data_IF_360265215981
#
_entry.id   IF_360265215981
#
_cell.length_a   1.000
_cell.length_b   1.000
_cell.length_c   1.000
_cell.angle_alpha   90.00
_cell.angle_beta   90.00
_cell.angle_gamma   90.00
#
_symmetry.space_group_name_H-M   'P 1'
#
loop_
_entity.id
_entity.type
_entity.pdbx_description
1 polymer ?
#
# COMPACT_ATOMS: atom_id res chain seq x y z
N UNK A 1 -4.77 -20.51 5.94
CA UNK A 1 -3.55 -19.43 6.38
C UNK A 1 -4.64 -18.41 6.17
N UNK A 2 -5.51 -17.86 5.16
CA UNK A 2 -5.98 -16.77 5.33
C UNK A 2 -7.16 -16.37 6.09
N UNK A 3 -7.30 -16.93 7.18
CA UNK A 3 -8.21 -16.51 8.66
C UNK A 3 -7.24 -16.37 9.73
N UNK A 4 -6.19 -17.17 9.44
CA UNK A 4 -4.90 -17.13 10.57
C UNK A 4 -4.12 -15.56 10.34
N UNK A 5 -4.04 -15.09 8.88
CA UNK A 5 -3.10 -13.96 8.44
C UNK A 5 -4.38 -12.68 8.96
N UNK A 6 -5.36 -12.88 8.87
CA UNK A 6 -6.41 -11.69 9.22
C UNK A 6 -6.49 -11.55 10.81
N UNK A 7 -7.06 -12.72 11.25
CA UNK A 7 -6.49 -12.73 13.19
C UNK A 7 -5.87 -12.44 13.77
N UNK A 8 -4.49 -12.60 13.20
CA UNK A 8 -3.11 -12.17 13.76
C UNK A 8 -2.45 -10.53 13.48
N UNK A 9 -3.69 -10.09 12.57
CA UNK A 9 -3.74 -8.74 12.15
C UNK A 9 -4.70 -8.10 13.40
N UNK A 10 -5.86 -8.58 12.99
CA UNK A 10 -6.76 -7.78 14.48
C UNK A 10 -6.26 -7.97 15.69
N UNK A 11 -5.55 -9.25 16.57
CA UNK A 11 -4.81 -9.28 17.63
C UNK A 11 -3.25 -8.05 17.53
N UNK A 12 -3.09 -7.67 16.94
CA UNK A 12 -1.97 -6.83 16.86
C UNK A 12 -3.12 -5.34 17.04
N UNK A 13 -3.89 -4.76 16.24
CA UNK A 13 -5.21 -4.28 16.19
C UNK A 13 -5.46 -3.47 17.63
N UNK A 14 -6.23 -5.22 18.44
CA UNK A 14 -6.87 -5.09 19.83
C UNK A 14 -5.32 -4.62 20.91
N UNK A 15 -4.51 -5.19 20.71
CA UNK A 15 -3.01 -4.98 21.53
C UNK A 15 -3.14 -3.59 21.56
N UNK A 16 -2.97 -2.53 20.36
CA UNK A 16 -2.66 -1.32 19.64
C UNK A 16 -4.01 -0.27 20.55
N UNK A 17 -5.36 -1.36 20.52
CA UNK A 17 -6.23 -0.24 21.21
C UNK A 17 -6.42 -0.65 22.56
N UNK A 18 -5.59 -1.40 23.23
CA UNK A 18 -5.63 -2.06 25.35
C UNK A 18 -5.00 -0.86 25.38
N UNK A 19 -4.14 -0.29 24.52
CA UNK A 19 -2.57 0.28 25.08
C UNK A 19 -2.95 1.98 24.66
N UNK A 20 -3.40 2.38 23.94
CA UNK A 20 -3.73 3.19 23.04
C UNK A 20 -3.47 4.57 23.88
N UNK A 21 -2.58 6.00 23.45
CA UNK A 21 -1.84 6.76 24.12
C UNK A 21 -0.81 6.33 24.64
N UNK A 22 0.04 5.01 24.47
CA UNK A 22 1.64 4.76 24.24
C UNK A 22 1.75 3.88 23.00
N UNK A 23 2.79 3.52 22.72
CA UNK A 23 3.32 2.93 21.20
C UNK A 23 3.78 1.82 21.99
N UNK A 24 3.39 0.72 22.14
CA UNK A 24 3.25 -0.89 21.83
C UNK A 24 4.12 -1.56 20.82
N UNK A 25 4.86 -0.88 19.93
CA UNK A 25 6.13 -1.52 19.09
C UNK A 25 7.23 -1.77 19.48
N UNK A 26 7.14 -2.64 20.94
CA UNK A 26 8.85 -3.75 21.01
C UNK A 26 9.05 -4.18 20.19
N UNK A 27 10.23 -5.04 20.79
CA UNK A 27 11.42 -6.24 19.44
C UNK A 27 10.20 -6.94 19.53
N UNK A 28 9.42 -7.82 20.36
CA UNK A 28 8.64 -8.90 19.86
C UNK A 28 7.09 -8.31 18.83
N UNK A 29 6.79 -7.70 18.93
CA UNK A 29 5.63 -6.81 18.40
C UNK A 29 5.59 -6.25 16.81
N UNK A 30 7.40 -5.52 17.01
CA UNK A 30 8.11 -4.96 15.59
C UNK A 30 8.05 -6.63 14.48
N UNK A 31 8.29 -7.81 15.52
CA UNK A 31 9.36 -8.79 14.53
C UNK A 31 8.10 -9.39 14.41
N UNK A 32 6.49 -9.80 14.97
CA UNK A 32 5.61 -10.28 14.48
C UNK A 32 5.33 -9.28 13.37
N UNK A 33 5.13 -8.21 13.38
CA UNK A 33 4.26 -7.53 12.09
C UNK A 33 5.69 -7.97 10.89
N UNK A 34 7.02 -7.33 10.98
CA UNK A 34 7.70 -8.20 9.52
C UNK A 34 7.34 -9.35 9.54
N UNK A 35 7.56 -10.22 10.65
CA UNK A 35 7.21 -11.96 9.46
C UNK A 35 5.63 -12.21 9.37
N UNK A 36 4.67 -11.49 9.49
CA UNK A 36 3.29 -11.23 8.70
C UNK A 36 3.49 -10.40 7.33
N UNK A 37 4.14 -9.01 7.26
CA UNK A 37 4.63 -8.85 6.16
C UNK A 37 5.27 -9.88 4.91
N UNK A 38 6.42 -10.66 5.38
CA UNK A 38 6.88 -11.20 4.61
C UNK A 38 6.33 -12.49 4.05
N UNK A 39 5.46 -13.35 5.41
CA UNK A 39 4.36 -14.00 4.85
C UNK A 39 3.39 -13.52 3.80
N UNK A 40 3.04 -12.30 4.26
CA UNK A 40 2.38 -11.89 2.87
C UNK A 40 2.70 -11.85 1.18
N UNK A 41 3.96 -11.40 1.44
CA UNK A 41 5.14 -11.51 0.05
C UNK A 41 5.32 -12.83 -0.38
N UNK A 42 5.85 -13.50 0.87
CA UNK A 42 6.17 -14.97 0.48
C UNK A 42 4.79 -15.83 -0.47
N UNK A 43 3.42 -15.62 -0.41
CA UNK A 43 2.34 -16.08 -0.86
C UNK A 43 1.67 -15.32 -1.89
N UNK A 44 2.18 -14.35 -2.92
CA UNK A 44 1.91 -13.49 -3.76
C UNK A 44 1.77 -14.39 -4.83
N UNK A 45 2.33 -15.44 -5.30
CA UNK A 45 1.83 -16.44 -6.13
C UNK A 45 0.71 -17.28 -6.02
N UNK A 46 0.30 -17.45 -4.82
CA UNK A 46 -0.32 -18.42 -4.54
C UNK A 46 -2.06 -17.46 -3.92
N UNK A 47 -2.64 -17.04 -4.72
CA UNK A 47 -3.70 -16.26 -4.60
C UNK A 47 -4.53 -15.94 -3.13
N UNK A 48 -4.06 -15.13 -3.19
CA UNK A 48 -5.27 -13.98 -2.33
C UNK A 48 -6.55 -14.56 -2.52
N UNK A 49 -6.29 -14.71 -0.84
CA UNK A 49 -7.86 -14.64 -0.23
C UNK A 49 -7.70 -13.77 1.10
N UNK A 50 -6.85 -13.29 1.27
CA UNK A 50 -6.54 -12.45 2.20
C UNK A 50 -7.37 -10.92 1.98
N UNK A 51 -8.00 -10.56 2.80
CA UNK A 51 -9.15 -9.23 3.03
C UNK A 51 -8.50 -8.32 3.06
N UNK A 52 -8.43 -7.31 1.94
CA UNK A 52 -7.57 -6.49 1.54
C UNK A 52 -7.24 -5.07 2.58
N UNK A 53 -8.43 -5.26 3.79
CA UNK A 53 -8.31 -4.53 4.95
C UNK A 53 -7.00 -4.77 6.02
N UNK A 54 -7.27 -6.07 6.30
CA UNK A 54 -6.21 -6.83 6.80
C UNK A 54 -4.70 -6.81 6.49
N UNK A 55 -4.52 -6.46 5.22
CA UNK A 55 -3.17 -6.02 4.79
C UNK A 55 -3.01 -4.16 4.68
N UNK A 56 -4.05 -3.66 4.52
CA UNK A 56 -3.75 -2.35 4.90
C UNK A 56 -3.49 -2.13 6.61
N UNK A 57 -3.99 -2.71 7.46
CA UNK A 57 -3.75 -2.65 8.45
C UNK A 57 -2.76 -2.58 9.34
N UNK A 58 -2.58 -4.19 8.67
CA UNK A 58 -0.66 -4.30 8.80
C UNK A 58 0.26 -3.17 8.69
N UNK A 59 0.09 -2.88 7.22
CA UNK A 59 0.95 -1.82 6.76
C UNK A 59 0.78 -0.61 7.04
N UNK A 60 0.03 -0.01 8.05
CA UNK A 60 -0.32 1.11 8.21
C UNK A 60 -0.17 1.10 9.90
N UNK A 61 -0.17 -0.38 10.10
CA UNK A 61 0.46 -0.63 11.67
C UNK A 61 2.54 -0.30 11.86
N UNK A 62 2.95 -1.33 10.31
CA UNK A 62 3.88 -0.95 10.30
C UNK A 62 5.12 0.55 10.24
N UNK A 63 4.08 1.35 9.20
CA UNK A 63 4.32 2.80 9.13
C UNK A 63 4.27 3.86 9.67
N UNK A 64 3.13 3.62 11.15
CA UNK A 64 2.63 4.29 11.83
C UNK A 64 3.47 4.00 13.42
N UNK A 65 3.54 2.42 13.57
CA UNK A 65 3.54 2.28 15.36
C UNK A 65 5.04 1.69 15.14
N UNK A 66 5.55 1.15 14.28
CA UNK A 66 6.82 0.41 13.96
C UNK A 66 8.14 1.28 13.43
N UNK A 67 7.93 2.13 12.76
CA UNK A 67 9.04 3.06 12.28
C UNK A 67 8.49 4.62 12.75
N UNK A 68 7.27 5.12 13.21
CA UNK A 68 6.85 6.62 13.63
C UNK A 68 6.81 6.52 14.80
N UNK A 69 6.74 5.83 15.66
CA UNK A 69 6.02 5.69 16.95
C UNK A 69 4.96 5.88 17.35
N UNK A 70 3.89 6.08 16.33
CA UNK A 70 2.51 6.60 17.17
C UNK A 70 2.12 5.62 17.92
N UNK A 71 1.14 6.52 18.76
CA UNK A 71 0.42 6.38 19.66
C UNK A 71 -0.80 6.52 19.74
N UNK A 72 -1.40 6.69 19.00
CA UNK A 72 -3.10 7.21 18.71
C UNK A 72 -3.56 5.36 17.66
N UNK A 73 -5.15 4.65 18.45
CA UNK A 73 -5.28 3.68 17.92
C UNK A 73 -6.33 4.22 16.59
N UNK A 74 -6.92 5.50 17.06
CA UNK A 74 -7.98 5.77 16.03
C UNK A 74 -7.65 6.17 14.75
N UNK A 75 -6.82 7.08 14.84
CA UNK A 75 -6.05 7.40 13.69
C UNK A 75 -5.59 5.92 12.76
N UNK A 76 -4.93 4.84 12.94
CA UNK A 76 -4.74 3.66 12.46
C UNK A 76 -6.07 3.13 12.14
N UNK A 77 -6.78 3.05 12.77
CA UNK A 77 -8.12 2.37 12.17
C UNK A 77 -9.20 3.18 11.14
N UNK A 78 -9.03 4.85 11.36
CA UNK A 78 -9.13 5.60 9.99
C UNK A 78 -8.81 5.26 8.76
N UNK A 79 -7.03 5.12 9.22
CA UNK A 79 -6.97 5.27 7.83
C UNK A 79 -6.92 3.93 7.07
N UNK A 80 -6.75 2.67 7.85
CA UNK A 80 -7.17 1.04 7.30
C UNK A 80 -8.46 1.57 6.86
N UNK A 81 -9.23 1.99 7.24
CA UNK A 81 -10.74 2.59 6.58
C UNK A 81 -10.86 2.89 5.74
N UNK A 82 -9.93 3.94 5.32
CA UNK A 82 -9.69 5.14 4.36
C UNK A 82 -9.20 4.12 3.08
N UNK A 83 -8.30 3.33 3.15
CA UNK A 83 -7.56 2.69 2.27
C UNK A 83 -8.45 1.74 1.60
N UNK A 84 -8.95 0.77 2.56
CA UNK A 84 -10.00 0.24 1.73
C UNK A 84 -11.11 0.78 1.39
N UNK A 85 -11.52 1.52 1.52
CA UNK A 85 -12.98 2.36 1.00
C UNK A 85 -12.70 2.99 -0.84
N UNK A 86 -11.06 3.24 -0.62
CA UNK A 86 -11.16 4.08 -1.91
C UNK A 86 -10.11 2.87 -2.93
N UNK A 87 -9.67 1.80 -2.41
CA UNK A 87 -9.50 0.50 -3.56
C UNK A 87 -11.11 -0.41 -3.49
N UNK A 88 -11.52 -0.29 -2.76
CA UNK A 88 -12.67 -1.52 -3.22
C UNK A 88 -13.64 -0.69 -4.02
N UNK A 89 -13.94 0.72 -3.73
CA UNK A 89 -15.16 1.35 -4.19
C UNK A 89 -14.84 2.48 -5.46
N UNK A 90 -13.60 2.13 -5.75
CA UNK A 90 -13.02 3.11 -6.97
C UNK A 90 -13.48 4.58 -6.91
N UNK A 91 -13.53 5.02 -5.49
CA UNK A 91 -14.82 6.24 -5.38
C UNK A 91 -14.00 6.82 -5.69
N UNK A 92 -12.75 7.31 -5.99
CA UNK A 92 -12.01 8.30 -6.36
C UNK A 92 -10.92 7.68 -7.39
N UNK A 93 -11.21 8.16 -8.73
CA UNK A 93 -10.51 9.12 -9.83
C UNK A 93 -10.58 8.80 -11.36
N UNK A 94 -11.52 9.74 -11.95
CA UNK A 94 -11.56 11.05 -11.99
C UNK A 94 -13.64 11.39 -11.84
N UNK A 95 -14.13 12.22 -12.24
CA UNK A 95 -15.51 12.41 -12.11
C UNK A 95 -16.06 12.54 -13.15
N UNK A 96 -16.89 12.16 -13.72
CA UNK A 96 -18.20 12.62 -14.80
C UNK A 96 -18.18 14.15 -14.44
N UNK A 97 -17.75 15.24 -15.17
CA UNK A 97 -18.15 16.81 -14.93
C UNK A 97 -19.70 16.70 -15.98
N UNK A 98 -20.04 17.80 -16.19
CA UNK A 98 -21.01 18.39 -17.42
C UNK A 98 -20.52 18.22 -18.13
N UNK A 99 -20.74 17.13 -19.63
CA UNK A 99 -20.52 16.77 -20.50
C UNK A 99 -19.74 15.83 -20.65
N UNK A 100 -19.61 14.63 -19.54
CA UNK A 100 -18.78 13.49 -19.51
C UNK A 100 -17.28 13.66 -19.75
N UNK A 101 -16.72 14.73 -19.23
CA UNK A 101 -15.84 14.49 -18.61
C UNK A 101 -15.05 14.06 -17.54
N UNK A 102 -13.64 13.68 -17.55
CA UNK A 102 -13.33 12.97 -16.48
C UNK A 102 -12.31 13.85 -15.80
N UNK A 103 -12.83 14.56 -14.73
CA UNK A 103 -12.02 15.77 -13.65
C UNK A 103 -11.97 15.56 -12.86
N UNK A 104 -10.55 15.95 -11.89
CA UNK A 104 -10.48 15.76 -10.35
C UNK A 104 -11.03 16.57 -9.24
N UNK A 105 -11.08 16.26 -8.45
CA UNK A 105 -12.11 16.69 -7.50
C UNK A 105 -10.96 17.51 -6.83
N UNK A 106 -11.60 18.83 -6.88
CA UNK A 106 -10.66 20.25 -6.05
C UNK A 106 -11.25 21.08 -5.38
N UNK A 107 -10.87 21.84 -3.96
CA UNK A 107 -11.09 22.27 -3.34
C UNK A 107 -12.44 23.16 -3.86
N UNK A 108 -12.49 23.73 -4.76
CA UNK A 108 -13.83 24.40 -5.61
C UNK A 108 -15.25 24.00 -5.49
N UNK A 109 -14.66 22.52 -6.03
CA UNK A 109 -16.11 21.99 -6.05
C UNK A 109 -16.57 21.62 -4.41
N UNK A 110 -16.13 21.72 -3.80
CA UNK A 110 -16.88 21.88 -1.87
C UNK A 110 -17.36 22.88 -2.01
N UNK A 111 -16.56 24.43 -2.21
CA UNK A 111 -16.90 25.32 -2.24
C UNK A 111 -18.35 25.92 -2.87
N UNK A 112 -18.76 24.83 -3.95
CA UNK A 112 -19.25 24.93 -4.97
C UNK A 112 -21.01 24.13 -4.47
N UNK A 113 -20.51 23.09 -4.00
CA UNK A 113 -21.55 22.57 -3.07
C UNK A 113 -21.88 23.07 -2.00
N UNK A 114 -21.35 23.57 -1.03
CA UNK A 114 -22.19 24.45 -0.31
C UNK A 114 -22.87 25.59 -0.57
N UNK A 115 -22.24 26.12 -1.79
CA UNK A 115 -23.16 27.55 -2.47
C UNK A 115 -24.38 26.90 -2.86
N UNK A 116 -24.51 25.64 -3.85
CA UNK A 116 -25.58 25.04 -4.56
C UNK A 116 -26.40 24.09 -3.40
N UNK A 117 -26.22 24.03 -2.65
CA UNK A 117 -26.89 23.11 -1.62
C UNK A 117 -26.42 21.26 -1.74
N UNK A 118 -25.92 20.60 -0.86
CA UNK A 118 -25.03 19.71 -1.50
C UNK A 118 -26.42 18.12 -2.44
N UNK A 119 -25.36 17.82 -3.54
CA UNK A 119 -26.07 16.81 -4.21
C UNK A 119 -25.58 15.76 -4.30
N UNK A 120 -24.20 15.77 -3.94
CA UNK A 120 -23.12 15.00 -3.94
C UNK A 120 -22.88 13.83 -2.98
N UNK A 121 -23.05 14.72 -1.63
CA UNK A 121 -22.83 14.55 -0.37
C UNK A 121 -24.14 14.50 0.49
N UNK A 122 -24.30 13.84 1.75
CA UNK A 122 -25.71 13.62 2.82
C UNK A 122 -25.08 15.32 3.13
N UNK A 123 -24.17 16.02 3.63
CA UNK A 123 -24.26 16.98 4.23
C UNK A 123 -22.62 17.30 4.16
N UNK A 124 -22.24 18.94 4.73
CA UNK A 124 -20.96 19.12 4.63
C UNK A 124 -20.05 17.92 5.23
N UNK A 125 -20.56 17.67 6.30
CA UNK A 125 -19.78 17.03 7.02
C UNK A 125 -19.13 15.83 6.10
N UNK A 126 -19.55 14.91 5.59
CA UNK A 126 -19.27 13.90 4.67
C UNK A 126 -18.83 14.43 3.54
N UNK A 127 -18.97 15.78 2.82
CA UNK A 127 -18.48 16.15 1.99
C UNK A 127 -17.08 16.59 2.69
N UNK A 128 -16.71 17.41 3.52
CA UNK A 128 -15.15 17.79 3.82
C UNK A 128 -14.65 16.50 4.88
N UNK A 129 -14.77 15.90 5.20
CA UNK A 129 -14.39 14.72 5.55
C UNK A 129 -13.74 13.88 4.15
N UNK A 130 -14.42 13.93 3.27
CA UNK A 130 -14.25 13.26 2.13
C UNK A 130 -13.30 13.82 0.68
N UNK A 131 -12.96 15.36 1.17
CA UNK A 131 -12.42 16.06 0.31
C UNK A 131 -11.09 16.08 1.08
N UNK A 132 -10.75 15.70 2.44
CA UNK A 132 -9.44 15.47 3.34
C UNK A 132 -9.40 14.03 2.72
N UNK A 133 -9.97 13.30 3.03
CA UNK A 133 -9.64 11.46 2.81
C UNK A 133 -8.57 11.51 1.50
N UNK A 134 -9.57 12.61 0.55
CA UNK A 134 -8.64 12.67 -1.15
C UNK A 134 -7.77 13.03 -1.08
N UNK A 135 -7.58 14.16 -0.35
CA UNK A 135 -6.25 14.89 -0.51
C UNK A 135 -5.12 13.87 -0.25
N UNK A 136 -4.72 13.34 1.21
CA UNK A 136 -4.08 12.39 2.05
C UNK A 136 -3.95 11.62 1.01
N UNK A 137 -4.86 10.52 0.45
CA UNK A 137 -4.80 9.39 -0.35
C UNK A 137 -4.10 9.82 -1.55
N UNK A 138 -4.11 10.70 -2.48
CA UNK A 138 -3.40 11.56 -3.36
C UNK A 138 -1.63 11.93 -2.89
N UNK A 139 -2.10 12.45 -2.14
CA UNK A 139 -0.46 12.83 -1.56
C UNK A 139 0.51 12.12 -0.66
N UNK A 140 -0.07 10.82 -0.83
CA UNK A 140 0.19 9.98 0.12
C UNK A 140 0.58 8.43 -0.62
N UNK A 141 -0.48 7.84 -1.59
CA UNK A 141 -0.16 6.99 -2.17
C UNK A 141 0.37 7.14 -3.64
N UNK A 142 0.32 7.96 -4.61
CA UNK A 142 0.94 8.58 -5.79
C UNK A 142 2.04 9.83 -5.54
N UNK A 143 2.85 9.77 -4.80
CA UNK A 143 3.59 11.02 -4.48
C UNK A 143 4.39 11.72 -6.14
N UNK A 144 4.59 10.25 -7.01
CA UNK A 144 5.23 10.58 -7.97
C UNK A 144 4.46 11.14 -9.20
N UNK A 145 3.18 11.07 -9.29
CA UNK A 145 2.33 10.76 -10.05
C UNK A 145 2.28 13.00 -9.83
N UNK A 146 1.96 13.17 -8.71
CA UNK A 146 2.17 14.80 -8.86
C UNK A 146 3.23 15.64 -8.96
N UNK A 147 4.50 15.18 -9.16
CA UNK A 147 6.11 15.57 -9.38
C UNK A 147 6.53 15.21 -11.07
N UNK A 148 5.50 15.05 -11.57
CA UNK A 148 5.65 14.89 -13.23
C UNK A 148 5.47 16.20 -13.40
N UNK A 149 6.50 17.52 -13.71
CA UNK A 149 5.95 18.79 -14.41
C UNK A 149 6.61 17.98 -15.84
N UNK A 150 6.09 18.94 -16.73
CA UNK A 150 6.00 19.13 -18.60
C UNK A 150 6.16 18.18 -19.39
N UNK A 151 4.64 17.26 -19.07
CA UNK A 151 4.53 16.23 -20.11
C UNK A 151 3.33 15.65 -20.04
N UNK A 152 2.34 15.65 -21.05
CA UNK A 152 1.28 15.08 -20.77
C UNK A 152 1.18 13.53 -19.98
N UNK A 153 0.80 13.20 -18.82
CA UNK A 153 0.41 11.82 -18.58
C UNK A 153 -0.55 10.99 -19.30
N UNK A 154 -0.02 9.70 -18.94
CA UNK A 154 -0.50 8.49 -19.54
C UNK A 154 -2.01 8.14 -18.65
N UNK A 155 -2.27 9.31 -18.12
CA UNK A 155 -3.66 8.89 -16.94
C UNK A 155 -5.02 10.02 -17.35
N UNK A 156 -4.42 11.12 -18.22
CA UNK A 156 -5.72 12.07 -18.65
C UNK A 156 -5.64 13.13 -17.31
N UNK A 157 -4.65 13.60 -16.20
CA UNK A 157 -5.03 14.21 -15.23
C UNK A 157 -4.80 15.69 -15.91
N UNK A 158 -5.31 16.60 -16.00
CA UNK A 158 -5.19 18.13 -15.74
C UNK A 158 -4.08 18.55 -15.25
N UNK A 159 -3.38 19.92 -15.59
CA UNK A 159 -2.24 20.11 -15.33
C UNK A 159 -2.34 19.97 -14.19
N UNK A 160 -0.80 19.68 -13.79
CA UNK A 160 -0.55 19.15 -12.23
C UNK A 160 -1.04 20.45 -11.18
N UNK A 161 -1.16 20.18 -10.30
CA UNK A 161 -2.31 21.13 -8.91
C UNK A 161 -1.17 20.74 -8.05
N UNK A 162 -0.19 21.22 -7.94
CA UNK A 162 1.05 21.33 -6.88
C UNK A 162 0.64 20.47 -5.41
N UNK A 163 1.82 19.79 -5.09
CA UNK A 163 1.21 18.62 -3.99
C UNK A 163 0.91 19.81 -2.85
N UNK A 164 1.62 20.91 -2.31
CA UNK A 164 1.46 22.13 -1.72
C UNK A 164 -0.21 22.26 -1.50
N UNK A 165 -0.80 22.27 -2.58
CA UNK A 165 -2.60 22.50 -2.78
C UNK A 165 -2.97 21.71 -2.36
N UNK A 166 -3.01 20.38 -2.43
CA UNK A 166 -3.40 19.53 -1.78
C UNK A 166 -3.23 19.14 0.04
N UNK A 167 -2.16 19.43 0.14
CA UNK A 167 -1.64 19.44 1.63
C UNK A 167 -2.78 20.71 2.46
N UNK A 168 -2.51 21.98 1.78
CA UNK A 168 -3.52 23.14 2.75
C UNK A 168 -5.03 22.81 2.04
N UNK A 169 -5.52 21.84 1.20
CA UNK A 169 -6.82 22.03 0.89
C UNK A 169 -6.87 20.68 1.99
N UNK A 170 -6.72 19.57 2.15
CA UNK A 170 -6.79 18.53 2.50
C UNK A 170 -6.93 18.66 4.19
N UNK A 171 -5.86 19.63 4.50
CA UNK A 171 -5.62 20.50 6.61
C UNK A 171 -7.19 21.08 6.31
N UNK A 172 -7.82 22.27 5.76
CA UNK A 172 -8.89 23.18 5.62
C UNK A 172 -10.01 21.56 5.59
N UNK A 173 -9.95 21.18 4.64
CA UNK A 173 -11.00 20.24 5.15
C UNK A 173 -11.67 19.23 5.78
N UNK A 174 -10.13 18.67 6.52
CA UNK A 174 -9.87 17.62 8.01
C UNK A 174 -10.69 18.38 9.08
N UNK A 175 -10.00 19.97 9.01
CA UNK A 175 -10.91 20.95 9.75
C UNK A 175 -12.02 21.18 9.94
N UNK A 176 -12.73 21.79 8.85
CA UNK A 176 -14.16 21.88 8.56
C UNK A 176 -14.58 20.56 8.88
N UNK A 177 -14.21 19.27 8.45
CA UNK A 177 -14.97 18.07 9.15
C UNK A 177 -14.94 17.90 10.83
N UNK A 178 -14.22 18.37 11.81
CA UNK A 178 -13.80 17.97 13.05
C UNK A 178 -14.82 19.10 13.42
N UNK A 179 -14.79 20.58 13.04
CA UNK A 179 -15.84 21.32 13.36
C UNK A 179 -17.05 20.95 13.31
N UNK A 180 -17.73 20.63 12.24
CA UNK A 180 -19.52 20.10 12.17
C UNK A 180 -19.53 19.37 13.59
N UNK A 181 -20.75 19.55 13.70
CA UNK A 181 -21.72 18.78 15.09
C UNK A 181 -21.55 17.04 14.58
N UNK A 182 -21.67 16.76 13.49
CA UNK A 182 -21.41 15.29 12.94
C UNK A 182 -20.44 14.51 13.73
N UNK A 183 -19.08 15.38 13.72
CA UNK A 183 -17.93 14.84 13.95
C UNK A 183 -17.76 14.45 15.75
N UNK A 184 -18.77 14.93 16.42
CA UNK A 184 -19.22 14.95 17.80
C UNK A 184 -19.44 13.64 17.64
N UNK A 185 -20.91 13.52 17.06
CA UNK A 185 -21.93 12.23 17.11
C UNK A 185 -21.05 11.02 16.49
N UNK A 186 -20.82 11.04 15.77
CA UNK A 186 -19.45 9.98 15.36
C UNK A 186 -18.72 9.67 15.58
N UNK A 187 -18.28 10.37 16.57
CA UNK A 187 -16.74 10.31 17.50
C UNK A 187 -15.28 10.88 17.05
N UNK A 188 -15.12 11.17 15.80
CA UNK A 188 -14.51 11.08 14.50
C UNK A 188 -13.65 12.65 14.84
N UNK A 189 -14.18 13.73 15.59
CA UNK A 189 -13.67 14.87 16.12
C UNK A 189 -12.04 14.87 16.43
N UNK A 190 -11.70 14.20 17.43
CA UNK A 190 -10.01 14.13 17.63
C UNK A 190 -9.68 13.44 16.60
N UNK A 191 -9.76 12.74 15.66
CA UNK A 191 -9.19 11.93 14.69
C UNK A 191 -8.82 13.05 13.47
N UNK A 192 -10.45 13.24 13.41
CA UNK A 192 -10.13 14.25 12.18
C UNK A 192 -8.92 15.85 12.25
N UNK A 193 -8.91 16.11 13.51
CA UNK A 193 -8.18 17.17 13.72
C UNK A 193 -6.97 16.88 13.80
N UNK A 194 -6.59 15.63 14.18
CA UNK A 194 -5.34 15.18 14.24
C UNK A 194 -4.82 15.09 13.03
N UNK A 195 -5.66 14.85 11.72
CA UNK A 195 -5.56 14.44 10.38
C UNK A 195 -5.25 15.84 9.91
N UNK A 196 -5.72 16.69 10.10
CA UNK A 196 -5.57 17.97 9.90
C UNK A 196 -4.30 18.91 10.38
N UNK A 197 -3.98 18.43 11.42
CA UNK A 197 -2.63 19.31 12.34
C UNK A 197 -1.75 18.41 11.59
N UNK A 198 -1.48 17.33 11.59
CA UNK A 198 -0.53 16.61 11.10
C UNK A 198 -0.23 15.90 10.06
N UNK A 199 -1.05 16.57 8.94
CA UNK A 199 -1.59 15.68 7.64
C UNK A 199 -0.17 15.47 7.02
N UNK A 200 0.88 16.05 6.79
CA UNK A 200 2.27 15.97 6.38
C UNK A 200 3.23 14.84 6.81
N UNK A 201 2.53 13.83 8.41
CA UNK A 201 3.32 13.29 8.85
C UNK A 201 2.39 12.31 8.48
N UNK A 202 0.92 11.89 8.08
CA UNK A 202 0.37 10.66 7.69
C UNK A 202 0.40 10.97 6.37
N UNK A 203 0.45 11.84 5.12
CA UNK A 203 1.13 11.95 4.08
C UNK A 203 2.49 11.57 3.74
N UNK A 204 3.48 11.44 4.78
CA UNK A 204 4.65 10.88 4.60
C UNK A 204 4.68 9.27 5.37
N UNK A 205 3.98 9.28 5.74
CA UNK A 205 3.80 8.01 6.55
C UNK A 205 2.65 6.68 5.51
N UNK A 206 2.04 7.54 4.53
CA UNK A 206 1.54 6.78 3.49
C UNK A 206 2.55 6.57 2.30
N UNK A 207 3.06 7.80 1.97
CA UNK A 207 4.33 7.82 0.87
C UNK A 207 5.36 6.71 1.12
N UNK A 208 5.82 6.55 2.40
CA UNK A 208 6.58 5.36 2.83
C UNK A 208 5.73 3.95 2.12
N UNK A 209 4.60 3.93 2.75
CA UNK A 209 3.85 2.78 2.43
C UNK A 209 3.99 2.46 1.06
N UNK A 210 3.29 3.40 0.75
CA UNK A 210 3.34 2.85 -1.59
C UNK A 210 4.49 3.10 -1.56
N UNK A 211 5.85 3.54 -1.33
CA UNK A 211 6.96 3.38 -1.94
C UNK A 211 7.44 1.97 -1.81
N UNK A 212 7.58 1.67 -0.75
CA UNK A 212 7.84 0.45 -0.12
C UNK A 212 6.99 -0.93 -0.18
N UNK A 213 6.16 -0.58 -0.45
CA UNK A 213 4.55 -1.70 0.06
C UNK A 213 4.02 -2.03 -1.14
N UNK A 214 3.13 -0.99 -1.92
CA UNK A 214 1.63 -1.02 -3.00
C UNK A 214 3.05 -0.51 -4.39
N UNK A 215 3.59 0.43 -3.94
CA UNK A 215 4.38 1.21 -5.41
C UNK A 215 6.00 0.21 -5.58
N UNK A 216 6.24 -0.37 -4.19
CA UNK A 216 7.63 -0.90 -4.24
C UNK A 216 7.49 -2.31 -4.99
N UNK A 217 5.75 -2.59 -4.85
CA UNK A 217 5.54 -4.12 -6.11
C UNK A 217 6.68 -3.44 -6.63
N UNK A 218 7.07 -2.74 -7.11
CA UNK A 218 8.20 -2.68 -8.24
C UNK A 218 9.33 -3.42 -8.16
N UNK A 219 9.29 -4.38 -9.21
CA UNK A 219 10.37 -5.00 -9.48
C UNK A 219 11.54 -5.24 -8.79
N UNK A 220 12.15 -4.79 -7.78
CA UNK A 220 13.51 -4.89 -7.54
C UNK A 220 13.13 -5.82 -6.08
N UNK A 221 11.88 -5.99 -5.15
CA UNK A 221 11.80 -6.99 -4.39
C UNK A 221 11.47 -7.99 -4.86
N UNK A 222 10.94 -7.99 -5.25
CA UNK A 222 10.22 -9.76 -6.70
C UNK A 222 11.30 -10.01 -7.18
N UNK A 223 12.30 -9.29 -7.86
CA UNK A 223 13.55 -10.05 -8.36
C UNK A 223 14.44 -10.12 -7.24
N UNK A 224 14.55 -9.51 -6.23
CA UNK A 224 15.61 -10.09 -4.95
C UNK A 224 15.24 -11.54 -4.15
N UNK A 225 13.53 -11.76 -4.27
CA UNK A 225 12.93 -12.93 -3.85
C UNK A 225 12.83 -14.05 -5.37
N UNK A 226 13.20 -13.46 -6.40
CA UNK A 226 13.17 -14.26 -7.32
C UNK A 226 14.98 -15.06 -7.31
N UNK A 227 15.63 -14.63 -6.82
CA UNK A 227 17.31 -14.38 -7.05
C UNK A 227 17.11 -15.28 -5.81
N UNK A 228 16.51 -15.03 -4.36
CA UNK A 228 16.73 -15.86 -3.22
C UNK A 228 16.32 -17.58 -3.75
N UNK A 229 15.02 -17.36 -4.11
CA UNK A 229 14.78 -18.86 -4.56
C UNK A 229 15.84 -19.55 -5.55
N UNK A 230 15.99 -18.87 -6.95
CA UNK A 230 16.70 -19.26 -7.36
C UNK A 230 18.24 -19.57 -6.46
N UNK A 231 18.84 -19.26 -5.99
CA UNK A 231 20.25 -19.10 -4.95
C UNK A 231 19.91 -20.70 -4.43
N UNK A 232 18.84 -20.38 -4.06
CA UNK A 232 18.54 -21.69 -3.22
C UNK A 232 18.25 -22.89 -3.79
N UNK A 233 17.21 -22.74 -4.78
CA UNK A 233 17.46 -24.10 -5.68
C UNK A 233 18.62 -24.38 -6.22
N UNK A 234 19.37 -23.68 -6.73
CA UNK A 234 21.10 -23.66 -7.22
C UNK A 234 21.70 -24.69 -6.07
N UNK A 235 21.42 -24.41 -4.78
CA UNK A 235 22.14 -24.72 -3.78
C UNK A 235 21.67 -26.42 -3.21
N UNK A 236 20.53 -26.30 -3.09
CA UNK A 236 19.31 -27.89 -2.39
C UNK A 236 18.66 -28.43 -3.72
N UNK A 237 18.56 -28.07 -4.80
CA UNK A 237 18.02 -28.99 -6.18
C UNK A 237 16.70 -29.03 -5.86
N UNK A 238 16.01 -28.73 -4.59
CA UNK A 238 14.77 -28.11 -4.84
C UNK A 238 14.04 -27.83 -6.02
N UNK A 239 13.59 -28.81 -6.57
CA UNK A 239 12.23 -27.43 -7.59
C UNK A 239 10.87 -26.92 -7.24
N UNK A 240 10.54 -27.01 -5.82
CA UNK A 240 9.99 -25.62 -5.27
C UNK A 240 10.75 -24.65 -5.30
N UNK A 241 11.64 -24.24 -4.99
CA UNK A 241 12.48 -22.92 -5.34
C UNK A 241 12.52 -22.72 -6.41
N UNK A 242 12.73 -23.44 -7.55
CA UNK A 242 12.28 -23.09 -8.46
C UNK A 242 11.33 -22.72 -9.65
N UNK A 243 10.20 -23.29 -8.90
CA UNK A 243 9.43 -22.80 -9.15
C UNK A 243 8.50 -21.69 -8.81
N UNK A 244 8.98 -21.59 -7.47
CA UNK A 244 8.51 -19.82 -6.74
C UNK A 244 9.16 -19.11 -8.04
N UNK A 245 10.66 -19.17 -8.44
CA UNK A 245 11.58 -18.15 -8.57
C UNK A 245 10.73 -17.87 -10.12
N UNK A 246 10.68 -18.94 -10.58
CA UNK A 246 9.83 -18.65 -12.11
C UNK A 246 8.28 -17.55 -11.86
N UNK A 247 7.46 -18.31 -10.88
CA UNK A 247 6.51 -17.23 -10.29
C UNK A 247 6.37 -15.58 -10.16
N UNK A 248 8.13 -15.11 -9.23
CA UNK A 248 8.40 -13.95 -9.61
C UNK A 248 8.94 -13.36 -10.75
N UNK A 249 9.21 -14.28 -11.61
CA UNK A 249 9.97 -13.94 -12.75
C UNK A 249 8.90 -13.36 -13.91
N UNK A 250 7.34 -14.39 -13.70
CA UNK A 250 6.40 -13.90 -14.40
C UNK A 250 5.77 -12.52 -13.98
N UNK A 251 5.44 -12.15 -12.74
CA UNK A 251 5.39 -10.82 -12.46
C UNK A 251 6.17 -9.81 -13.00
N UNK A 252 7.95 -10.17 -13.35
CA UNK A 252 8.35 -9.01 -13.40
C UNK A 252 8.10 -9.22 -15.03
N UNK A 253 7.67 -9.77 -15.67
CA UNK A 253 7.54 -9.80 -17.15
C UNK A 253 8.56 -10.37 -18.17
N UNK A 254 9.62 -11.20 -16.79
CA UNK A 254 10.85 -11.79 -17.65
C UNK A 254 10.74 -13.18 -18.49
N UNK A 255 11.09 -13.34 -19.36
CA UNK A 255 11.11 -14.29 -20.20
C UNK A 255 13.00 -15.21 -20.41
N UNK A 256 12.48 -16.04 -21.11
CA UNK A 256 13.70 -16.99 -21.36
C UNK A 256 14.73 -15.79 -22.42
N UNK A 257 14.55 -15.22 -22.95
CA UNK A 257 15.36 -14.33 -23.63
C UNK A 257 16.34 -13.15 -22.70
N UNK A 258 15.57 -13.04 -21.44
CA UNK A 258 16.21 -12.12 -20.83
C UNK A 258 16.84 -12.91 -19.27
N UNK A 259 15.90 -13.80 -18.78
CA UNK A 259 17.40 -14.62 -18.43
C UNK A 259 17.49 -16.26 -18.45
N UNK A 260 18.03 -16.46 -19.05
CA UNK A 260 18.08 -17.60 -19.95
C UNK A 260 17.85 -19.67 -19.32
N UNK A 261 18.69 -18.54 -17.83
CA UNK A 261 19.46 -19.62 -16.47
C UNK A 261 18.20 -20.27 -15.84
N UNK A 262 17.14 -19.38 -15.79
CA UNK A 262 15.98 -20.07 -14.92
C UNK A 262 15.03 -20.72 -15.50
N UNK A 263 14.87 -20.48 -16.94
CA UNK A 263 14.40 -21.53 -17.94
C UNK A 263 15.00 -22.99 -18.69
N UNK A 264 16.13 -22.92 -18.61
CA UNK A 264 16.79 -23.96 -19.04
C UNK A 264 16.67 -25.09 -18.29
N UNK A 265 16.70 -26.67 -18.33
CA UNK A 265 16.77 -27.71 -17.65
C UNK A 265 17.70 -27.93 -17.31
N UNK A 266 18.46 -28.25 -15.49
CA UNK A 266 19.89 -28.67 -15.51
C UNK A 266 20.15 -29.70 -16.17
N UNK A 267 21.29 -29.37 -17.19
CA UNK A 267 21.96 -30.15 -17.84
C UNK A 267 22.26 -31.15 -16.52
N UNK A 268 22.16 -32.58 -16.30
CA UNK A 268 22.31 -33.31 -15.99
C UNK A 268 24.22 -33.45 -15.53
N UNK A 269 24.61 -33.75 -14.29
CA UNK A 269 25.96 -33.64 -14.39
C UNK A 269 26.20 -35.17 -15.22
N UNK A 270 27.00 -35.35 -16.30
CA UNK A 270 27.55 -36.58 -16.63
C UNK A 270 28.48 -36.84 -15.90
N UNK A 271 28.34 -37.46 -14.71
CA UNK A 271 29.84 -38.32 -13.71
C UNK A 271 30.56 -38.83 -15.11
N UNK A 272 31.05 -38.45 -16.15
CA UNK A 272 32.06 -39.33 -17.14
C UNK A 272 32.49 -40.65 -15.54
N UNK A 273 31.88 -41.73 -15.78
CA UNK A 273 32.89 -42.51 -15.60
C UNK A 273 34.13 -42.82 -16.29
N UNK A 274 35.22 -42.37 -15.67
CA UNK A 274 36.47 -42.94 -16.07
C UNK A 274 36.28 -44.13 -16.69
N UNK A 275 36.18 -44.78 -17.76
CA UNK A 275 36.80 -46.20 -18.61
C UNK A 275 37.98 -46.77 -18.21
N UNK A 276 38.03 -47.75 -17.89
CA UNK A 276 39.22 -48.71 -17.65
C UNK A 276 40.52 -48.31 -18.99
N UNK A 277 41.79 -47.63 -17.98
CA UNK A 277 42.82 -47.64 -19.06
C UNK A 277 43.26 -49.19 -19.21
N UNK A 278 43.04 -49.20 -20.80
CA UNK A 278 43.62 -50.31 -21.58
C UNK A 278 45.10 -50.07 -20.91
N UNK A 279 46.02 -50.88 -20.00
CA UNK A 279 47.38 -50.87 -20.41
C UNK A 279 47.75 -51.49 -21.86
N UNK A 280 48.76 -51.24 -22.66
CA UNK A 280 49.57 -51.68 -23.19
C UNK A 280 50.61 -50.58 -24.01
N UNK A 281 51.85 -51.08 -23.52
CA UNK A 281 53.39 -51.03 -23.72
C UNK A 281 53.71 -49.51 -23.39
#
# INVERSE_FOLDING_TARGET
MTTAFAQRVEELKLHIRRHDGRNVADYAFRRQVDDLISAFYDDIGIVLQVPLRSVFDLLVIKVLYVQRGSQDAATLDYLGDMLTRYLYTRELFPFLGPGGKRQPYYFSSLLEEMQRGFTRFQNLFEAARRYGDNALFLTGLFPQSLRRRRGGGRLGLPRPVDTAYFVSTGKASYRLAAEHELAEATQMRPVLYRLSHHFELYMDALNELSERYIMGLDLDLIADKMLDNFNRYRQTGDERYLENARRYAALLKLDESRFPALFRRPRGYIIRQAGPRDDIW
#
